data_IF_551389718304
#
_entry.id   IF_551389718304
#
_cell.length_a   1.000
_cell.length_b   1.000
_cell.length_c   1.000
_cell.angle_alpha   90.00
_cell.angle_beta   90.00
_cell.angle_gamma   90.00
#
_symmetry.space_group_name_H-M   'P 1'
#
loop_
_entity.id
_entity.type
_entity.pdbx_description
1 polymer ?
#
# COMPACT_ATOMS: atom_id res chain seq x y z
N UNK A 1 -5.91 -3.78 -1.55
CA UNK A 1 -5.92 -5.93 -2.28
C UNK A 1 -7.21 -5.98 -3.31
N UNK A 2 -7.23 -6.48 -4.10
CA UNK A 2 -8.42 -7.23 -4.65
C UNK A 2 -9.23 -7.54 -3.93
N UNK A 3 -10.72 -7.04 -3.75
CA UNK A 3 -11.44 -8.07 -3.00
C UNK A 3 -11.64 -9.99 -3.51
N UNK A 4 -12.01 -10.41 -4.59
CA UNK A 4 -11.42 -11.63 -4.98
C UNK A 4 -10.21 -11.67 -4.79
N UNK A 5 -10.15 -13.21 -4.34
CA UNK A 5 -8.78 -13.55 -4.42
C UNK A 5 -7.97 -13.89 -5.90
N UNK A 6 -6.84 -13.15 -5.90
CA UNK A 6 -6.12 -13.25 -7.71
C UNK A 6 -4.41 -13.35 -6.63
N UNK A 7 -3.85 -14.24 -7.60
CA UNK A 7 -2.27 -14.37 -6.76
C UNK A 7 -1.29 -13.59 -7.80
N UNK A 8 -1.62 -13.86 -8.80
CA UNK A 8 -0.83 -12.64 -9.45
C UNK A 8 -1.56 -11.01 -10.19
N UNK A 9 -0.11 -9.86 -10.37
CA UNK A 9 -1.03 -9.30 -10.70
C UNK A 9 -0.95 -8.93 -12.38
N UNK A 10 -2.22 -9.43 -13.02
CA UNK A 10 -2.94 -8.85 -14.36
C UNK A 10 -4.45 -8.22 -13.91
N UNK A 11 -4.68 -7.71 -15.76
CA UNK A 11 -5.53 -7.22 -15.92
C UNK A 11 -6.95 -8.33 -15.60
N UNK A 12 -8.07 -8.09 -14.62
CA UNK A 12 -8.94 -9.09 -14.97
C UNK A 12 -10.59 -8.22 -15.24
N UNK A 13 -11.27 -8.75 -15.41
CA UNK A 13 -12.91 -7.74 -15.45
C UNK A 13 -12.66 -6.08 -16.52
N UNK A 14 -12.11 -6.73 -17.48
CA UNK A 14 -12.02 -4.65 -17.99
C UNK A 14 -10.88 -4.04 -17.52
N UNK A 15 -9.76 -4.64 -16.65
CA UNK A 15 -8.25 -4.20 -16.66
C UNK A 15 -8.42 -3.49 -15.10
N UNK A 16 -7.90 -2.18 -15.35
CA UNK A 16 -7.29 -1.63 -13.64
C UNK A 16 -8.31 -0.30 -12.99
N UNK A 17 -9.30 0.07 -14.26
CA UNK A 17 -9.52 1.54 -14.09
C UNK A 17 -10.35 1.39 -12.43
N UNK A 18 -10.81 0.31 -11.89
CA UNK A 18 -11.16 0.48 -10.53
C UNK A 18 -9.99 0.57 -9.18
N UNK A 19 -9.23 -0.08 -9.91
CA UNK A 19 -7.43 -0.05 -9.14
C UNK A 19 -7.28 1.57 -9.09
N UNK A 20 -7.33 2.47 -10.08
CA UNK A 20 -6.54 3.73 -10.79
C UNK A 20 -7.56 4.56 -10.15
N UNK A 21 -8.53 4.39 -9.83
CA UNK A 21 -9.45 4.83 -8.75
C UNK A 21 -9.30 4.68 -7.61
N UNK A 22 -8.65 3.97 -6.89
CA UNK A 22 -8.57 3.69 -5.45
C UNK A 22 -7.14 3.98 -5.19
N UNK A 23 -6.42 3.98 -6.30
CA UNK A 23 -5.03 4.17 -5.80
C UNK A 23 -4.70 5.87 -6.17
N UNK A 24 -5.50 6.61 -7.09
CA UNK A 24 -5.44 7.99 -7.10
C UNK A 24 -6.01 8.41 -5.62
N UNK A 25 -7.13 8.23 -5.42
CA UNK A 25 -7.84 8.14 -4.16
C UNK A 25 -6.91 8.19 -2.62
N UNK A 26 -6.32 7.31 -2.51
CA UNK A 26 -5.34 7.34 -1.38
C UNK A 26 -4.12 8.31 -1.80
N UNK A 27 -3.53 8.17 -2.68
CA UNK A 27 -2.28 8.97 -3.11
C UNK A 27 -3.30 10.64 -2.37
N UNK A 28 -4.24 10.97 -3.05
CA UNK A 28 -5.05 12.26 -2.70
C UNK A 28 -4.69 12.71 -1.17
N UNK A 29 -5.18 11.11 -0.45
CA UNK A 29 -5.19 11.69 0.75
C UNK A 29 -3.87 11.67 1.62
N UNK A 30 -3.13 10.95 1.31
CA UNK A 30 -1.42 11.18 1.96
C UNK A 30 -1.13 12.38 1.42
N UNK A 31 -1.31 13.19 0.58
CA UNK A 31 -1.35 14.92 -0.11
C UNK A 31 -1.59 15.46 0.81
N UNK A 32 -3.19 15.29 1.12
CA UNK A 32 -3.47 16.28 2.13
C UNK A 32 -3.44 16.03 3.93
N UNK A 33 -3.07 14.73 3.77
CA UNK A 33 -2.73 14.76 5.58
C UNK A 33 -1.20 15.13 5.77
N UNK A 34 -0.18 15.24 4.70
CA UNK A 34 1.30 15.19 4.96
C UNK A 34 2.03 16.16 4.08
N UNK A 35 0.94 17.18 3.97
CA UNK A 35 1.48 18.09 2.79
C UNK A 35 2.79 17.55 1.86
N UNK A 36 1.83 16.74 0.53
CA UNK A 36 2.69 16.12 -0.66
C UNK A 36 4.16 15.50 -0.14
N UNK A 37 3.85 14.61 0.60
CA UNK A 37 4.95 13.63 1.15
C UNK A 37 5.94 13.19 -0.10
N UNK A 38 7.09 12.56 0.12
CA UNK A 38 7.77 11.81 -0.68
C UNK A 38 7.53 10.42 -0.54
N UNK A 39 7.03 9.68 -1.54
CA UNK A 39 6.68 8.37 -0.87
C UNK A 39 7.04 6.96 -2.26
N UNK A 40 7.10 5.94 -1.57
CA UNK A 40 7.14 5.15 -2.56
C UNK A 40 6.33 4.18 -2.32
N UNK A 41 5.84 2.85 -3.64
CA UNK A 41 5.35 2.12 -3.95
C UNK A 41 5.59 0.87 -4.21
N UNK A 42 5.49 -0.54 -3.59
CA UNK A 42 5.97 -1.61 -4.07
C UNK A 42 4.75 -2.68 -4.56
N UNK A 43 4.66 -3.56 -5.63
CA UNK A 43 3.90 -4.41 -6.06
C UNK A 43 4.33 -5.74 -5.50
N UNK A 44 3.43 -6.77 -4.50
CA UNK A 44 3.45 -7.76 -4.59
C UNK A 44 3.10 -8.28 -5.30
N UNK A 45 2.94 -9.35 -5.75
CA UNK A 45 2.85 -10.21 -6.92
C UNK A 45 3.18 -11.52 -7.00
N UNK A 46 2.69 -12.31 -7.26
CA UNK A 46 3.42 -14.18 -7.01
C UNK A 46 4.55 -14.30 -7.92
N UNK A 47 5.81 -15.33 -7.64
CA UNK A 47 6.88 -15.45 -8.44
C UNK A 47 6.31 -15.85 -9.83
N UNK A 48 7.35 -15.84 -11.06
CA UNK A 48 6.83 -15.90 -11.97
C UNK A 48 6.92 -17.50 -12.42
N UNK A 49 5.75 -18.11 -13.15
CA UNK A 49 5.58 -19.76 -12.95
C UNK A 49 4.48 -19.85 -12.21
N UNK A 50 3.99 -19.14 -10.95
CA UNK A 50 3.10 -19.50 -10.37
C UNK A 50 2.15 -18.75 -10.04
N UNK A 51 1.47 -18.39 -11.50
CA UNK A 51 0.63 -16.93 -11.38
C UNK A 51 -0.66 -17.62 -10.49
N UNK A 52 -0.79 -18.61 -10.69
CA UNK A 52 -2.58 -19.16 -9.98
C UNK A 52 -1.96 -19.74 -8.74
N UNK A 53 -2.40 -19.74 -7.70
CA UNK A 53 -2.13 -20.62 -6.42
C UNK A 53 -3.24 -20.21 -5.38
N UNK A 54 -3.44 -20.34 -4.39
CA UNK A 54 -4.28 -20.77 -3.27
C UNK A 54 -3.50 -19.73 -2.03
N UNK A 55 -2.70 -19.29 -1.95
CA UNK A 55 -1.82 -19.29 -0.68
C UNK A 55 -1.36 -17.65 -0.81
N UNK A 56 -0.86 -17.14 -2.17
CA UNK A 56 -0.43 -15.68 -2.20
C UNK A 56 -1.82 -14.85 -2.88
N UNK A 57 -2.17 -13.49 -2.55
CA UNK A 57 -2.79 -12.58 -2.62
C UNK A 57 -1.94 -11.06 -3.14
N UNK A 58 -2.26 -11.21 -4.44
CA UNK A 58 -1.35 -9.58 -4.84
C UNK A 58 -1.90 -8.42 -4.15
N UNK A 59 -1.01 -7.42 -4.03
CA UNK A 59 -1.32 -6.45 -3.17
C UNK A 59 -0.15 -5.21 -3.74
N UNK A 60 -0.67 -4.20 -2.67
CA UNK A 60 0.06 -2.97 -3.57
C UNK A 60 0.35 -2.08 -2.06
N UNK A 61 1.55 -1.97 -1.77
CA UNK A 61 1.85 -1.20 -0.93
C UNK A 61 2.60 -0.12 -0.79
N UNK A 62 1.72 1.29 -0.05
CA UNK A 62 2.68 2.54 -0.42
C UNK A 62 2.92 3.08 1.03
N UNK A 63 4.09 3.35 1.04
CA UNK A 63 5.22 3.76 2.24
C UNK A 63 5.19 5.58 1.77
N UNK A 64 4.60 6.17 2.51
CA UNK A 64 5.21 7.68 2.53
C UNK A 64 6.22 7.78 3.53
N UNK A 65 7.24 8.73 3.22
CA UNK A 65 8.42 8.60 3.49
C UNK A 65 8.31 9.91 4.81
N UNK A 66 7.64 9.13 6.20
CA UNK A 66 7.57 10.32 7.80
C UNK A 66 8.57 10.68 8.05
N UNK A 67 9.72 9.61 8.20
CA UNK A 67 10.57 9.32 9.42
C UNK A 67 12.38 8.60 8.69
N UNK A 68 13.16 9.42 9.64
CA UNK A 68 14.69 8.77 9.20
C UNK A 68 14.54 7.01 9.92
N UNK A 69 15.52 6.23 9.19
CA UNK A 69 15.60 4.94 9.67
C UNK A 69 16.60 5.25 10.65
N UNK A 70 16.44 4.96 11.96
CA UNK A 70 18.04 5.00 12.95
C UNK A 70 18.59 3.58 12.35
N UNK A 71 19.28 4.15 13.86
CA UNK A 71 20.49 2.40 14.24
C UNK A 71 19.97 1.31 14.32
N UNK A 72 19.05 1.15 15.12
CA UNK A 72 17.89 0.10 16.02
C UNK A 72 17.71 -0.77 14.79
N UNK A 73 16.33 -0.16 13.78
CA UNK A 73 15.95 -0.62 12.71
C UNK A 73 16.95 -0.96 11.54
N UNK A 74 18.51 -0.29 11.13
CA UNK A 74 19.20 -1.04 10.64
C UNK A 74 19.72 -2.30 11.19
N UNK A 75 20.14 -2.16 12.50
CA UNK A 75 20.40 -3.43 13.24
C UNK A 75 20.11 -4.38 13.45
N UNK A 76 18.95 -4.78 13.14
CA UNK A 76 17.47 -5.28 13.71
C UNK A 76 16.86 -5.95 12.45
N UNK A 77 16.78 -4.81 11.60
CA UNK A 77 15.58 -5.13 10.79
C UNK A 77 14.13 -5.25 11.10
N UNK A 78 13.79 -4.78 12.28
CA UNK A 78 12.36 -4.58 12.65
C UNK A 78 12.36 -2.47 12.69
N UNK A 79 11.05 -2.34 12.39
CA UNK A 79 10.42 -1.38 12.40
C UNK A 79 9.30 -1.12 13.52
N UNK A 80 10.30 0.74 13.86
CA UNK A 80 8.88 0.74 14.97
C UNK A 80 7.99 1.75 14.29
N UNK A 81 6.66 1.27 14.29
CA UNK A 81 5.55 2.72 14.03
C UNK A 81 4.82 2.97 15.14
N UNK A 82 5.15 4.28 14.96
CA UNK A 82 4.78 5.70 16.22
C UNK A 82 3.12 5.69 15.84
N UNK A 83 2.27 5.42 14.95
CA UNK A 83 0.88 5.36 14.82
C UNK A 83 0.29 3.85 14.43
N UNK A 84 -0.16 3.71 15.77
CA UNK A 84 -1.46 2.25 15.37
C UNK A 84 -2.04 2.53 14.07
N UNK A 85 -2.40 0.98 13.39
CA UNK A 85 -3.06 1.28 12.28
C UNK A 85 -4.40 1.48 12.46
N UNK A 86 -5.16 1.25 13.69
CA UNK A 86 -6.30 1.85 14.18
C UNK A 86 -6.49 4.00 13.81
N UNK A 87 -5.62 4.45 14.32
CA UNK A 87 -5.39 5.74 13.72
C UNK A 87 -5.50 6.07 12.85
N UNK A 88 -4.34 5.38 12.22
CA UNK A 88 -4.00 5.75 10.79
C UNK A 88 -5.20 5.59 9.88
N UNK A 89 -6.16 4.95 10.23
CA UNK A 89 -7.27 4.34 9.34
C UNK A 89 -8.43 5.56 9.70
N UNK A 90 -8.50 5.86 10.81
CA UNK A 90 -9.39 6.62 10.99
C UNK A 90 -8.85 8.15 10.57
N UNK A 91 -7.62 8.36 10.36
CA UNK A 91 -7.37 10.14 9.92
C UNK A 91 -7.50 9.74 7.99
N UNK A 92 -7.30 8.90 7.63
CA UNK A 92 -7.78 8.64 6.21
C UNK A 92 -9.01 9.09 5.48
N UNK A 93 -9.84 7.81 6.67
CA UNK A 93 -11.35 8.01 6.37
C UNK A 93 -12.01 9.59 6.74
N UNK A 94 -11.08 10.31 7.43
CA UNK A 94 -11.72 11.70 7.84
C UNK A 94 -11.64 13.03 7.31
N UNK A 95 -10.27 12.48 5.90
CA UNK A 95 -9.81 13.59 4.98
C UNK A 95 -11.41 13.59 4.06
N UNK A 96 -12.08 14.55 3.82
CA UNK A 96 -12.49 15.18 2.72
C UNK A 96 -12.05 16.14 1.56
N UNK A 97 -11.95 15.50 0.68
CA UNK A 97 -11.44 16.66 -0.71
C UNK A 97 -12.36 16.91 -1.20
#
# INVERSE_FOLDING_TARGET
>A
MPKSHYSAFSPHNGGFSGLADIFQSVLKQLDSIFEFPAYNFMLHTSPFGEDENDYYHWHIEIMPKLTKIAGFEWGSGFYINPTPPEDAARYMREVSF
#
